data_IF_366131072122
#
_entry.id   IF_366131072122
#
_cell.length_a   1.000
_cell.length_b   1.000
_cell.length_c   1.000
_cell.angle_alpha   90.00
_cell.angle_beta   90.00
_cell.angle_gamma   90.00
#
_symmetry.space_group_name_H-M   'P 1'
#
loop_
_entity.id
_entity.type
_entity.pdbx_description
1 polymer ?
2 non-polymer ?
3 non-polymer ?
4 water ?
#
# COMPACT_ATOMS: atom_id res chain seq x y z
N UNK A 14 0.46 -20.51 7.72
CA UNK A 14 0.09 -19.13 8.01
C UNK A 14 -0.69 -18.43 6.91
N UNK A 15 -0.59 -18.96 5.70
CA UNK A 15 -1.26 -18.37 4.54
C UNK A 15 -2.65 -18.97 4.43
N UNK A 16 -3.67 -18.22 4.85
CA UNK A 16 -5.06 -18.65 4.78
C UNK A 16 -5.61 -18.39 3.38
N UNK A 17 -6.01 -19.44 2.68
CA UNK A 17 -6.55 -19.32 1.33
C UNK A 17 -8.04 -19.04 1.44
N UNK A 18 -8.50 -18.02 0.74
CA UNK A 18 -9.91 -17.66 0.81
C UNK A 18 -10.26 -17.36 -0.64
N UNK A 19 -10.91 -18.32 -1.29
CA UNK A 19 -11.05 -18.26 -2.75
C UNK A 19 -9.68 -18.17 -3.39
N UNK A 20 -9.52 -17.16 -4.25
CA UNK A 20 -8.28 -16.96 -4.97
C UNK A 20 -7.36 -15.98 -4.27
N UNK A 21 -7.69 -15.59 -3.03
CA UNK A 21 -6.88 -14.64 -2.26
C UNK A 21 -6.18 -15.36 -1.12
N UNK A 22 -5.20 -14.71 -0.54
CA UNK A 22 -4.47 -15.25 0.60
C UNK A 22 -4.41 -14.17 1.68
N UNK A 23 -4.63 -14.59 2.94
CA UNK A 23 -4.57 -13.69 4.08
C UNK A 23 -3.58 -14.23 5.08
N UNK A 24 -2.77 -13.35 5.66
CA UNK A 24 -1.76 -13.76 6.64
C UNK A 24 -1.77 -12.78 7.80
N UNK A 25 -1.93 -13.27 9.01
CA UNK A 25 -1.87 -12.39 10.17
C UNK A 25 -0.42 -12.01 10.44
N UNK A 26 -0.14 -10.71 10.56
CA UNK A 26 1.20 -10.20 10.82
C UNK A 26 1.41 -9.76 12.27
N UNK A 27 0.34 -9.37 12.95
CA UNK A 27 0.39 -8.89 14.32
C UNK A 27 -1.02 -9.04 14.86
N UNK A 28 -1.23 -8.84 16.15
CA UNK A 28 -2.60 -9.06 16.69
C UNK A 28 -3.78 -8.38 15.97
N UNK A 29 -3.58 -7.18 15.49
CA UNK A 29 -4.62 -6.39 14.82
C UNK A 29 -4.29 -6.11 13.36
N UNK A 30 -3.37 -6.85 12.76
CA UNK A 30 -2.91 -6.54 11.40
C UNK A 30 -2.82 -7.80 10.56
N UNK A 31 -3.39 -7.76 9.38
CA UNK A 31 -3.32 -8.85 8.42
C UNK A 31 -2.85 -8.31 7.07
N UNK A 32 -2.16 -9.14 6.33
CA UNK A 32 -1.81 -8.86 4.94
C UNK A 32 -2.80 -9.56 4.02
N UNK A 33 -3.36 -8.83 3.06
CA UNK A 33 -4.18 -9.39 2.00
C UNK A 33 -3.33 -9.53 0.75
N UNK A 34 -3.51 -10.64 0.03
CA UNK A 34 -2.76 -10.89 -1.19
C UNK A 34 -3.72 -11.35 -2.28
N UNK A 35 -3.60 -10.73 -3.44
CA UNK A 35 -4.40 -11.07 -4.61
C UNK A 35 -3.48 -11.18 -5.81
N UNK A 36 -3.97 -11.86 -6.85
CA UNK A 36 -3.13 -12.20 -7.99
C UNK A 36 -3.76 -11.78 -9.29
N UNK A 37 -2.91 -11.36 -10.23
CA UNK A 37 -3.39 -11.10 -11.59
C UNK A 37 -2.41 -11.71 -12.55
N UNK A 38 -2.92 -12.49 -13.49
CA UNK A 38 -2.08 -13.05 -14.54
C UNK A 38 -1.83 -11.93 -15.52
N UNK A 39 -0.67 -11.30 -15.43
CA UNK A 39 -0.26 -10.20 -16.28
C UNK A 39 0.58 -10.76 -17.41
N UNK A 40 0.14 -10.65 -18.66
CA UNK A 40 0.89 -11.26 -19.76
C UNK A 40 2.33 -10.77 -19.75
N UNK A 41 3.26 -11.72 -19.81
CA UNK A 41 4.68 -11.42 -19.77
C UNK A 41 5.29 -11.33 -18.39
N UNK A 42 4.48 -11.37 -17.32
CA UNK A 42 4.97 -11.22 -15.95
C UNK A 42 4.58 -12.37 -15.05
N UNK A 43 3.75 -13.30 -15.50
CA UNK A 43 3.27 -14.38 -14.66
C UNK A 43 2.07 -13.93 -13.85
N UNK A 44 1.71 -14.76 -12.89
CA UNK A 44 0.63 -14.44 -11.96
C UNK A 44 1.22 -13.63 -10.81
N UNK A 45 1.02 -12.33 -10.82
CA UNK A 45 1.72 -11.42 -9.93
C UNK A 45 0.91 -11.23 -8.65
N UNK A 46 1.54 -11.46 -7.53
CA UNK A 46 0.94 -11.17 -6.23
C UNK A 46 1.02 -9.69 -5.96
N UNK A 47 -0.02 -9.16 -5.32
CA UNK A 47 0.03 -7.82 -4.76
C UNK A 47 -0.52 -7.88 -3.34
N UNK A 48 0.20 -7.25 -2.42
CA UNK A 48 -0.16 -7.24 -1.01
C UNK A 48 -0.65 -5.89 -0.56
N UNK A 49 -1.63 -5.92 0.35
CA UNK A 49 -2.04 -4.74 1.11
C UNK A 49 -2.27 -5.15 2.54
N UNK A 50 -2.87 -4.27 3.34
CA UNK A 50 -3.04 -4.49 4.75
C UNK A 50 -4.48 -4.29 5.20
N UNK A 51 -4.83 -4.97 6.28
CA UNK A 51 -6.09 -4.82 6.99
C UNK A 51 -5.72 -4.59 8.45
N UNK A 52 -6.25 -3.53 9.06
CA UNK A 52 -5.92 -3.16 10.43
C UNK A 52 -7.20 -3.03 11.22
N UNK A 53 -7.29 -3.71 12.37
CA UNK A 53 -8.38 -3.44 13.28
C UNK A 53 -7.96 -2.36 14.27
N UNK A 54 -8.76 -1.31 14.36
CA UNK A 54 -8.56 -0.22 15.32
C UNK A 54 -9.80 -0.18 16.20
N UNK A 55 -9.77 -0.88 17.34
CA UNK A 55 -10.93 -0.88 18.22
C UNK A 55 -12.10 -1.56 17.50
N UNK A 56 -13.20 -0.81 17.37
CA UNK A 56 -14.41 -1.32 16.75
C UNK A 56 -14.54 -1.09 15.26
N UNK A 57 -13.45 -0.79 14.57
CA UNK A 57 -13.55 -0.56 13.14
C UNK A 57 -12.31 -1.14 12.46
N UNK A 58 -12.42 -1.31 11.15
CA UNK A 58 -11.36 -1.86 10.31
C UNK A 58 -10.93 -0.80 9.31
N UNK A 59 -9.63 -0.75 9.06
CA UNK A 59 -9.01 0.15 8.11
C UNK A 59 -8.27 -0.68 7.09
N UNK A 60 -8.39 -0.33 5.81
CA UNK A 60 -7.76 -1.09 4.72
C UNK A 60 -6.71 -0.21 4.04
N UNK A 61 -5.57 -0.83 3.72
CA UNK A 61 -4.53 -0.22 2.90
C UNK A 61 -4.44 -1.00 1.60
N UNK A 62 -4.76 -0.31 0.49
CA UNK A 62 -4.74 -0.84 -0.87
C UNK A 62 -5.92 -1.73 -1.19
N UNK A 63 -6.42 -1.60 -2.42
CA UNK A 63 -7.39 -2.56 -2.92
C UNK A 63 -6.66 -3.80 -3.41
N UNK A 64 -7.43 -4.80 -3.88
CA UNK A 64 -6.88 -5.86 -4.71
C UNK A 64 -6.82 -5.38 -6.17
N UNK A 65 -6.42 -6.25 -7.07
CA UNK A 65 -6.31 -5.90 -8.48
C UNK A 65 -7.65 -5.56 -9.13
N UNK A 66 -8.73 -6.21 -8.69
CA UNK A 66 -10.03 -6.05 -9.34
C UNK A 66 -11.12 -5.77 -8.31
N UNK A 67 -12.26 -5.31 -8.81
CA UNK A 67 -13.43 -5.12 -7.96
C UNK A 67 -13.88 -6.43 -7.34
N UNK A 68 -13.93 -7.52 -8.11
CA UNK A 68 -14.38 -8.79 -7.54
C UNK A 68 -13.46 -9.24 -6.42
N UNK A 69 -12.15 -9.12 -6.61
CA UNK A 69 -11.23 -9.53 -5.55
C UNK A 69 -11.39 -8.63 -4.32
N UNK A 70 -11.61 -7.33 -4.55
CA UNK A 70 -11.78 -6.41 -3.44
C UNK A 70 -13.04 -6.71 -2.66
N UNK A 71 -14.12 -7.05 -3.35
CA UNK A 71 -15.32 -7.51 -2.66
C UNK A 71 -15.02 -8.75 -1.82
N UNK A 72 -14.16 -9.66 -2.31
CA UNK A 72 -13.78 -10.81 -1.49
C UNK A 72 -12.98 -10.42 -0.26
N UNK A 73 -12.14 -9.38 -0.35
CA UNK A 73 -11.48 -8.88 0.86
C UNK A 73 -12.54 -8.48 1.87
N UNK A 74 -13.56 -7.74 1.43
CA UNK A 74 -14.61 -7.32 2.35
C UNK A 74 -15.35 -8.51 2.95
N UNK A 75 -15.58 -9.56 2.13
CA UNK A 75 -16.19 -10.79 2.63
C UNK A 75 -15.33 -11.45 3.69
N UNK A 76 -14.02 -11.55 3.46
CA UNK A 76 -13.13 -12.12 4.46
C UNK A 76 -13.19 -11.31 5.75
N UNK A 77 -13.19 -9.97 5.64
CA UNK A 77 -13.26 -9.13 6.84
C UNK A 77 -14.53 -9.43 7.61
N UNK A 78 -15.65 -9.55 6.90
CA UNK A 78 -16.92 -9.84 7.57
C UNK A 78 -16.85 -11.16 8.31
N UNK A 79 -16.24 -12.18 7.70
CA UNK A 79 -16.17 -13.50 8.31
C UNK A 79 -15.20 -13.55 9.47
N UNK A 80 -14.03 -12.94 9.35
CA UNK A 80 -12.95 -13.11 10.31
C UNK A 80 -12.88 -12.03 11.37
N UNK A 81 -13.40 -10.85 11.09
CA UNK A 81 -13.35 -9.74 12.02
C UNK A 81 -14.75 -9.27 12.41
N UNK A 82 -15.63 -9.12 11.42
CA UNK A 82 -17.03 -8.78 11.65
C UNK A 82 -17.18 -7.41 12.32
N UNK A 83 -16.46 -6.43 11.79
CA UNK A 83 -16.59 -5.04 12.20
C UNK A 83 -16.61 -4.18 10.94
N UNK A 84 -17.23 -3.00 10.98
CA UNK A 84 -17.32 -2.17 9.76
C UNK A 84 -15.96 -1.66 9.32
N UNK A 85 -15.83 -1.50 8.00
CA UNK A 85 -14.64 -0.94 7.38
C UNK A 85 -14.83 0.56 7.29
N UNK A 86 -14.11 1.31 8.14
CA UNK A 86 -14.31 2.76 8.23
C UNK A 86 -13.72 3.51 7.08
N UNK A 87 -12.61 3.05 6.52
CA UNK A 87 -11.94 3.77 5.45
C UNK A 87 -10.92 2.86 4.81
N UNK A 88 -10.52 3.25 3.60
CA UNK A 88 -9.40 2.64 2.91
C UNK A 88 -8.49 3.75 2.39
N UNK A 89 -7.18 3.50 2.42
CA UNK A 89 -6.20 4.39 1.82
C UNK A 89 -5.44 3.59 0.77
N UNK A 90 -5.21 4.18 -0.39
CA UNK A 90 -4.53 3.51 -1.49
C UNK A 90 -3.25 4.25 -1.79
N UNK A 91 -2.21 3.53 -2.19
CA UNK A 91 -0.87 4.08 -2.11
C UNK A 91 -0.26 4.57 -3.42
N UNK A 92 -0.83 4.28 -4.58
CA UNK A 92 -0.54 4.99 -5.82
C UNK A 92 -1.52 4.54 -6.88
N UNK A 93 -1.55 5.28 -8.00
CA UNK A 93 -2.52 5.06 -9.07
C UNK A 93 -2.03 4.01 -10.09
N UNK A 94 -1.84 2.78 -9.62
CA UNK A 94 -1.67 1.62 -10.49
C UNK A 94 -2.70 0.58 -10.08
N UNK A 95 -2.95 -0.41 -10.97
CA UNK A 95 -4.08 -1.32 -10.80
C UNK A 95 -3.97 -2.18 -9.55
N UNK A 96 -2.76 -2.59 -9.18
CA UNK A 96 -2.62 -3.43 -8.00
C UNK A 96 -3.06 -2.76 -6.73
N UNK A 97 -3.01 -1.42 -6.66
CA UNK A 97 -3.34 -0.67 -5.45
C UNK A 97 -4.71 -0.03 -5.51
N UNK A 98 -5.21 0.27 -6.73
CA UNK A 98 -6.43 1.06 -6.93
C UNK A 98 -7.44 0.37 -7.82
N UNK A 99 -7.17 -0.85 -8.28
CA UNK A 99 -8.06 -1.50 -9.21
C UNK A 99 -9.43 -1.83 -8.68
N UNK A 100 -9.59 -1.86 -7.35
CA UNK A 100 -10.87 -2.24 -6.77
C UNK A 100 -11.65 -1.09 -6.14
N UNK A 101 -11.36 0.16 -6.52
CA UNK A 101 -12.03 1.31 -5.89
C UNK A 101 -13.54 1.21 -6.00
N UNK A 102 -14.08 0.81 -7.16
CA UNK A 102 -15.54 0.80 -7.29
C UNK A 102 -16.16 -0.15 -6.27
N UNK A 103 -15.50 -1.28 -5.97
CA UNK A 103 -16.05 -2.19 -4.97
C UNK A 103 -16.10 -1.55 -3.58
N UNK A 104 -15.07 -0.78 -3.21
CA UNK A 104 -15.12 -0.08 -1.93
C UNK A 104 -16.26 0.92 -1.91
N UNK A 105 -16.42 1.69 -3.00
CA UNK A 105 -17.51 2.66 -3.06
C UNK A 105 -18.87 2.00 -3.01
N UNK A 106 -19.04 0.88 -3.69
CA UNK A 106 -20.33 0.17 -3.67
C UNK A 106 -20.68 -0.29 -2.26
N UNK A 107 -19.66 -0.62 -1.45
CA UNK A 107 -19.83 -1.01 -0.06
C UNK A 107 -20.00 0.17 0.88
N UNK A 108 -19.93 1.41 0.39
CA UNK A 108 -20.10 2.58 1.23
C UNK A 108 -18.88 2.95 2.02
N UNK A 109 -17.67 2.54 1.59
CA UNK A 109 -16.45 2.78 2.36
C UNK A 109 -15.79 4.07 1.85
N UNK A 110 -15.43 4.96 2.78
CA UNK A 110 -14.74 6.20 2.41
C UNK A 110 -13.31 5.88 1.98
N UNK A 111 -12.89 6.49 0.90
CA UNK A 111 -11.59 6.21 0.31
C UNK A 111 -10.72 7.45 0.23
N UNK A 112 -9.42 7.23 0.39
CA UNK A 112 -8.41 8.27 0.47
C UNK A 112 -7.23 7.91 -0.40
N UNK A 113 -6.63 8.89 -1.06
CA UNK A 113 -5.38 8.72 -1.79
C UNK A 113 -4.67 10.04 -1.80
N UNK A 114 -3.37 10.01 -2.07
CA UNK A 114 -2.64 11.24 -2.42
C UNK A 114 -3.43 12.03 -3.46
N UNK A 115 -3.55 13.33 -3.25
CA UNK A 115 -4.15 14.20 -4.26
C UNK A 115 -3.60 13.89 -5.65
N UNK A 116 -2.29 13.69 -5.76
CA UNK A 116 -1.72 13.42 -7.06
C UNK A 116 -2.18 12.08 -7.63
N UNK A 117 -2.38 11.08 -6.79
CA UNK A 117 -2.98 9.82 -7.26
C UNK A 117 -4.35 10.04 -7.85
N UNK A 118 -5.17 10.86 -7.18
CA UNK A 118 -6.50 11.13 -7.70
C UNK A 118 -6.44 11.89 -9.01
N UNK A 119 -5.47 12.82 -9.12
CA UNK A 119 -5.30 13.55 -10.37
C UNK A 119 -4.92 12.62 -11.51
N UNK A 120 -4.01 11.68 -11.25
CA UNK A 120 -3.51 10.76 -12.25
C UNK A 120 -4.48 9.62 -12.56
N UNK A 121 -5.41 9.36 -11.67
CA UNK A 121 -6.19 8.14 -11.77
C UNK A 121 -6.86 8.00 -13.13
N UNK A 122 -7.55 9.03 -13.67
CA UNK A 122 -8.21 8.81 -14.97
C UNK A 122 -7.23 8.39 -16.06
N UNK A 123 -6.08 9.06 -16.19
CA UNK A 123 -5.20 8.71 -17.30
C UNK A 123 -4.54 7.36 -17.07
N UNK A 124 -4.44 6.90 -15.83
CA UNK A 124 -3.91 5.59 -15.48
C UNK A 124 -4.96 4.51 -15.60
N UNK A 125 -6.21 4.85 -15.90
CA UNK A 125 -7.26 3.86 -16.00
C UNK A 125 -7.88 3.47 -14.68
N UNK A 126 -7.68 4.26 -13.64
CA UNK A 126 -8.19 3.99 -12.30
C UNK A 126 -9.37 4.89 -12.00
N UNK A 127 -10.19 4.43 -11.06
CA UNK A 127 -11.21 5.27 -10.42
C UNK A 127 -10.54 6.00 -9.26
N UNK A 128 -10.75 7.32 -9.17
CA UNK A 128 -10.15 8.10 -8.08
C UNK A 128 -10.77 7.76 -6.73
N UNK A 129 -9.98 7.90 -5.67
CA UNK A 129 -10.54 7.88 -4.32
C UNK A 129 -11.41 9.12 -4.10
N UNK A 130 -12.27 9.06 -3.09
CA UNK A 130 -13.19 10.17 -2.81
C UNK A 130 -12.52 11.36 -2.15
N UNK A 131 -11.43 11.14 -1.43
CA UNK A 131 -10.76 12.16 -0.64
C UNK A 131 -9.31 12.21 -1.04
N UNK A 132 -8.76 13.42 -0.99
CA UNK A 132 -7.37 13.68 -1.36
C UNK A 132 -6.54 14.05 -0.15
N UNK A 133 -5.45 13.33 0.03
CA UNK A 133 -4.44 13.63 1.02
C UNK A 133 -3.47 14.65 0.47
N UNK A 134 -3.07 15.59 1.33
CA UNK A 134 -1.95 16.45 1.00
C UNK A 134 -0.88 16.31 2.08
N UNK A 135 0.34 16.73 1.74
CA UNK A 135 1.50 16.42 2.56
C UNK A 135 2.30 17.67 2.85
N UNK A 136 2.82 17.74 4.07
CA UNK A 136 3.70 18.82 4.45
C UNK A 136 5.02 18.68 3.71
N UNK A 137 5.83 19.76 3.75
CA UNK A 137 7.13 19.73 3.10
C UNK A 137 8.01 18.60 3.62
N UNK A 138 7.85 18.24 4.90
CA UNK A 138 8.62 17.15 5.49
C UNK A 138 8.07 15.75 5.17
N UNK A 139 6.99 15.64 4.41
CA UNK A 139 6.52 14.35 3.95
C UNK A 139 5.33 13.82 4.75
N UNK A 140 5.12 14.26 5.99
CA UNK A 140 4.00 13.73 6.76
C UNK A 140 2.68 14.29 6.23
N UNK A 141 1.65 13.45 6.24
CA UNK A 141 0.34 13.88 5.77
C UNK A 141 -0.12 15.08 6.59
N UNK A 142 -0.78 16.01 5.94
CA UNK A 142 -1.44 17.11 6.61
C UNK A 142 -2.65 16.54 7.34
N UNK A 143 -2.69 16.64 8.66
CA UNK A 143 -3.63 15.83 9.45
C UNK A 143 -5.08 16.10 9.13
N UNK A 144 -5.45 17.32 8.74
CA UNK A 144 -6.84 17.59 8.40
C UNK A 144 -7.30 16.80 7.20
N UNK A 145 -6.38 16.35 6.33
CA UNK A 145 -6.76 15.59 5.14
C UNK A 145 -6.86 14.11 5.41
N UNK A 146 -6.43 13.65 6.58
CA UNK A 146 -6.47 12.22 6.94
C UNK A 146 -7.16 12.10 8.31
N UNK A 147 -8.41 12.56 8.41
CA UNK A 147 -9.10 12.53 9.70
C UNK A 147 -9.43 11.10 10.06
N UNK A 148 -9.43 10.83 11.37
CA UNK A 148 -9.90 9.53 11.88
C UNK A 148 -9.07 8.36 11.33
N UNK A 149 -7.79 8.59 11.08
CA UNK A 149 -6.94 7.53 10.57
C UNK A 149 -6.41 6.61 11.67
N UNK A 150 -6.66 6.90 12.96
CA UNK A 150 -6.26 5.96 14.01
C UNK A 150 -4.76 5.71 13.99
N UNK A 151 -4.36 4.45 13.99
CA UNK A 151 -2.92 4.16 14.04
C UNK A 151 -2.21 4.29 12.70
N UNK A 152 -2.92 4.63 11.60
CA UNK A 152 -2.25 4.71 10.30
C UNK A 152 -1.51 6.03 10.19
N UNK A 153 -0.21 5.97 9.98
CA UNK A 153 0.65 7.13 9.89
C UNK A 153 1.16 7.24 8.45
N UNK A 154 0.67 8.22 7.72
CA UNK A 154 0.87 8.27 6.27
C UNK A 154 1.97 9.25 5.92
N UNK A 155 2.90 8.82 5.06
CA UNK A 155 4.11 9.54 4.74
C UNK A 155 4.35 9.51 3.23
N UNK A 156 4.63 10.68 2.65
CA UNK A 156 5.04 10.80 1.25
C UNK A 156 6.54 10.91 1.21
N UNK A 157 7.26 9.91 0.69
CA UNK A 157 8.72 9.91 0.78
C UNK A 157 9.39 10.65 -0.36
N UNK A 158 8.64 11.17 -1.34
CA UNK A 158 9.20 11.70 -2.56
C UNK A 158 8.92 10.77 -3.71
N UNK A 159 9.09 11.27 -4.94
CA UNK A 159 8.81 10.45 -6.12
C UNK A 159 9.80 9.29 -6.23
N UNK A 160 9.31 8.13 -6.67
CA UNK A 160 10.17 6.97 -6.74
C UNK A 160 9.65 5.98 -7.75
N UNK A 161 8.97 4.94 -7.26
CA UNK A 161 8.26 4.03 -8.14
C UNK A 161 7.32 4.78 -9.06
N UNK A 162 6.59 5.75 -8.51
CA UNK A 162 5.78 6.69 -9.26
C UNK A 162 5.95 8.04 -8.60
N UNK A 163 5.40 9.07 -9.25
CA UNK A 163 5.44 10.40 -8.68
C UNK A 163 4.56 10.52 -7.45
N UNK A 164 3.53 9.67 -7.36
CA UNK A 164 2.50 9.82 -6.33
C UNK A 164 2.61 8.84 -5.17
N UNK A 165 3.61 7.94 -5.19
CA UNK A 165 3.67 6.85 -4.18
C UNK A 165 3.68 7.35 -2.73
N UNK A 166 2.83 6.75 -1.90
CA UNK A 166 2.82 7.04 -0.46
C UNK A 166 3.05 5.76 0.33
N UNK A 167 3.34 5.93 1.62
CA UNK A 167 3.70 4.84 2.50
C UNK A 167 2.96 4.99 3.81
N UNK A 168 2.87 3.92 4.60
CA UNK A 168 2.02 3.92 5.78
C UNK A 168 2.66 3.12 6.90
N UNK A 169 2.83 3.71 8.06
CA UNK A 169 3.23 2.99 9.25
C UNK A 169 2.02 2.67 10.10
N UNK A 170 2.13 1.61 10.91
CA UNK A 170 1.04 1.26 11.81
C UNK A 170 1.49 1.45 13.24
N UNK A 171 1.00 2.51 13.88
CA UNK A 171 1.37 2.75 15.27
C UNK A 171 0.96 1.58 16.14
N UNK A 172 1.77 1.32 17.18
CA UNK A 172 1.52 0.21 18.05
C UNK A 172 2.08 -1.10 17.53
N UNK A 173 2.76 -1.08 16.38
CA UNK A 173 3.36 -2.26 15.79
C UNK A 173 4.75 -1.92 15.28
N UNK A 174 5.48 -2.94 14.85
CA UNK A 174 6.78 -2.71 14.22
C UNK A 174 6.70 -2.73 12.70
N UNK A 175 5.52 -2.45 12.14
CA UNK A 175 5.23 -2.65 10.72
C UNK A 175 5.21 -1.31 10.00
N UNK A 176 5.86 -1.24 8.85
CA UNK A 176 5.68 -0.13 7.92
C UNK A 176 5.51 -0.70 6.53
N UNK A 177 4.62 -0.07 5.79
CA UNK A 177 4.22 -0.52 4.47
C UNK A 177 4.81 0.40 3.40
N UNK A 178 5.69 -0.16 2.55
CA UNK A 178 6.29 0.57 1.45
C UNK A 178 5.57 0.49 0.12
N UNK A 179 4.54 -0.38 0.01
CA UNK A 179 3.84 -0.48 -1.26
C UNK A 179 4.79 -0.88 -2.37
N UNK A 180 4.62 -0.27 -3.53
CA UNK A 180 5.46 -0.64 -4.65
C UNK A 180 6.78 0.12 -4.71
N UNK A 181 7.02 0.98 -3.73
CA UNK A 181 8.31 1.65 -3.65
C UNK A 181 9.44 0.70 -3.30
N UNK A 182 9.19 -0.23 -2.40
CA UNK A 182 10.20 -1.09 -1.80
C UNK A 182 10.08 -2.50 -2.34
N UNK A 183 11.24 -3.07 -2.64
CA UNK A 183 11.38 -4.45 -3.10
C UNK A 183 12.13 -5.22 -2.03
N UNK A 184 12.01 -6.55 -2.07
CA UNK A 184 12.64 -7.33 -1.01
C UNK A 184 14.16 -7.37 -1.21
N UNK A 185 14.83 -7.79 -0.15
CA UNK A 185 16.29 -7.71 -0.12
C UNK A 185 16.98 -8.65 -1.12
N UNK A 186 16.25 -9.54 -1.77
CA UNK A 186 16.84 -10.43 -2.77
C UNK A 186 16.23 -10.21 -4.14
N UNK A 187 15.53 -9.10 -4.33
CA UNK A 187 14.88 -8.82 -5.59
C UNK A 187 15.92 -8.59 -6.66
N UNK A 188 15.63 -9.09 -7.85
CA UNK A 188 16.53 -8.93 -8.98
C UNK A 188 16.48 -7.54 -9.62
N UNK A 189 15.37 -6.82 -9.49
CA UNK A 189 15.24 -5.52 -10.13
C UNK A 189 14.14 -4.74 -9.43
N UNK A 190 13.98 -3.48 -9.82
CA UNK A 190 12.95 -2.62 -9.25
C UNK A 190 11.61 -2.79 -9.93
N UNK A 191 11.45 -3.73 -10.84
CA UNK A 191 10.12 -4.01 -11.37
C UNK A 191 9.70 -2.97 -12.37
N UNK A 192 8.46 -2.50 -12.24
CA UNK A 192 7.89 -1.58 -13.21
C UNK A 192 8.45 -0.18 -12.96
N UNK A 193 9.33 0.28 -13.87
CA UNK A 193 9.92 1.61 -13.81
C UNK A 193 9.30 2.58 -14.82
N UNK A 194 8.21 2.20 -15.49
CA UNK A 194 7.65 3.05 -16.53
C UNK A 194 7.27 4.43 -16.04
N UNK A 195 6.79 4.53 -14.81
CA UNK A 195 6.39 5.82 -14.25
C UNK A 195 7.36 6.32 -13.20
N UNK A 196 8.54 5.73 -13.12
CA UNK A 196 9.45 5.99 -12.02
C UNK A 196 10.18 7.30 -12.22
N UNK A 197 10.59 7.88 -11.12
CA UNK A 197 11.43 9.06 -11.13
C UNK A 197 12.84 8.53 -10.88
N UNK A 198 13.60 8.38 -11.97
CA UNK A 198 14.91 7.74 -11.86
C UNK A 198 15.91 8.59 -11.07
N UNK A 199 15.77 9.92 -11.10
CA UNK A 199 16.67 10.76 -10.34
C UNK A 199 16.46 10.64 -8.84
N UNK A 200 15.20 10.56 -8.41
CA UNK A 200 14.86 10.74 -7.01
C UNK A 200 14.53 9.46 -6.29
N UNK A 201 14.39 8.34 -7.00
CA UNK A 201 13.96 7.09 -6.38
C UNK A 201 14.83 6.70 -5.19
N UNK A 202 16.17 6.70 -5.36
CA UNK A 202 17.02 6.22 -4.25
C UNK A 202 16.80 7.06 -2.99
N UNK A 203 16.72 8.38 -3.15
CA UNK A 203 16.51 9.23 -1.97
C UNK A 203 15.15 8.96 -1.34
N UNK A 204 14.12 8.74 -2.18
CA UNK A 204 12.77 8.48 -1.65
C UNK A 204 12.75 7.18 -0.87
N UNK A 205 13.41 6.14 -1.39
CA UNK A 205 13.46 4.89 -0.64
C UNK A 205 14.13 5.10 0.71
N UNK A 206 15.25 5.81 0.73
CA UNK A 206 15.92 6.08 2.01
C UNK A 206 15.05 6.95 2.93
N UNK A 207 14.28 7.89 2.38
CA UNK A 207 13.41 8.72 3.22
C UNK A 207 12.30 7.91 3.87
N UNK A 208 11.77 6.91 3.18
CA UNK A 208 10.81 5.99 3.81
C UNK A 208 11.44 5.31 5.01
N UNK A 209 12.66 4.79 4.86
CA UNK A 209 13.30 4.16 5.99
C UNK A 209 13.48 5.11 7.15
N UNK A 210 13.87 6.35 6.86
CA UNK A 210 14.11 7.31 7.94
C UNK A 210 12.82 7.81 8.59
N UNK A 211 11.68 7.70 7.89
CA UNK A 211 10.41 8.15 8.48
C UNK A 211 9.89 7.14 9.50
N UNK A 212 10.24 5.89 9.34
CA UNK A 212 9.78 4.80 10.20
C UNK A 212 11.01 4.09 10.75
N UNK A 213 11.82 4.79 11.55
CA UNK A 213 13.13 4.24 11.94
C UNK A 213 13.06 3.03 12.83
N UNK A 214 11.94 2.80 13.51
CA UNK A 214 11.83 1.64 14.41
C UNK A 214 11.11 0.46 13.77
N UNK A 215 10.64 0.59 12.54
CA UNK A 215 9.93 -0.50 11.90
C UNK A 215 10.88 -1.62 11.54
N UNK A 216 10.63 -2.80 12.08
CA UNK A 216 11.47 -3.94 11.77
C UNK A 216 10.85 -4.90 10.77
N UNK A 217 9.55 -4.75 10.50
CA UNK A 217 8.87 -5.57 9.52
C UNK A 217 8.41 -4.65 8.39
N UNK A 218 9.02 -4.79 7.22
CA UNK A 218 8.72 -3.97 6.06
C UNK A 218 7.83 -4.80 5.14
N UNK A 219 6.60 -4.33 4.98
CA UNK A 219 5.61 -4.94 4.11
C UNK A 219 5.65 -4.21 2.78
N UNK A 220 5.50 -4.95 1.69
CA UNK A 220 5.59 -4.32 0.37
C UNK A 220 4.67 -5.05 -0.58
N UNK A 221 4.50 -4.46 -1.76
CA UNK A 221 3.45 -4.97 -2.60
C UNK A 221 3.75 -6.32 -3.22
N UNK A 222 4.99 -6.55 -3.67
CA UNK A 222 5.23 -7.69 -4.56
C UNK A 222 6.12 -8.78 -3.97
N UNK A 223 6.41 -8.72 -2.68
CA UNK A 223 7.19 -9.73 -1.98
C UNK A 223 6.62 -9.87 -0.58
N UNK A 224 6.95 -10.99 0.06
CA UNK A 224 6.58 -11.24 1.44
C UNK A 224 7.26 -10.24 2.36
N UNK A 225 6.77 -10.07 3.57
CA UNK A 225 7.39 -9.09 4.45
C UNK A 225 8.85 -9.43 4.68
N UNK A 226 9.68 -8.39 4.84
CA UNK A 226 11.13 -8.54 4.95
C UNK A 226 11.64 -7.64 6.09
N UNK A 227 12.94 -7.75 6.34
CA UNK A 227 13.62 -6.87 7.26
C UNK A 227 13.89 -5.52 6.60
N UNK A 228 14.55 -4.63 7.38
CA UNK A 228 15.04 -3.35 6.85
C UNK A 228 16.06 -3.48 5.72
N UNK A 229 16.68 -4.64 5.54
CA UNK A 229 17.54 -4.84 4.36
C UNK A 229 16.81 -4.64 3.05
N UNK A 230 15.47 -4.76 3.03
CA UNK A 230 14.74 -4.44 1.80
C UNK A 230 14.93 -2.98 1.40
N UNK A 231 14.95 -2.08 2.39
CA UNK A 231 15.05 -0.65 2.11
C UNK A 231 16.42 -0.31 1.53
N UNK A 232 17.50 -0.79 2.13
CA UNK A 232 18.82 -0.48 1.60
C UNK A 232 19.09 -1.19 0.27
N UNK A 233 18.57 -2.41 0.07
CA UNK A 233 18.73 -3.06 -1.23
C UNK A 233 17.97 -2.32 -2.30
N UNK A 234 16.73 -1.88 -2.00
CA UNK A 234 15.97 -1.10 -2.97
C UNK A 234 16.74 0.16 -3.33
N UNK A 235 17.23 0.87 -2.32
CA UNK A 235 17.92 2.11 -2.60
C UNK A 235 19.16 1.89 -3.43
N UNK A 236 19.89 0.80 -3.16
CA UNK A 236 21.06 0.44 -3.94
C UNK A 236 20.72 0.16 -5.40
N UNK A 237 19.65 -0.60 -5.65
CA UNK A 237 19.19 -0.77 -7.04
C UNK A 237 18.81 0.58 -7.65
N UNK A 238 18.16 1.45 -6.86
CA UNK A 238 17.74 2.75 -7.38
C UNK A 238 18.92 3.67 -7.66
N UNK A 239 20.00 3.55 -6.89
CA UNK A 239 21.23 4.26 -7.20
C UNK A 239 21.66 4.03 -8.65
N UNK A 240 21.43 2.83 -9.19
CA UNK A 240 21.88 2.52 -10.56
C UNK A 240 21.06 3.23 -11.63
N UNK A 241 19.91 3.82 -11.25
CA UNK A 241 19.09 4.54 -12.21
C UNK A 241 19.55 5.97 -12.44
N UNK A 242 20.42 6.49 -11.58
CA UNK A 242 20.86 7.87 -11.66
C UNK A 242 22.04 8.01 -12.62
X LIG B 1 3.54 -4.72 -12.40
X LIG B 1 4.71 -6.08 -10.75
X LIG B 1 5.70 -6.55 -11.85
X LIG B 1 2.81 -3.59 -12.51
X LIG B 1 1.69 -3.31 -11.50
X LIG B 1 1.78 -1.89 -10.91
X LIG B 1 7.08 -6.85 -11.23
X LIG B 1 5.86 -5.39 -12.84
X LIG B 1 7.04 -8.03 -10.24
X LIG B 1 4.52 -5.10 -13.45
X LIG B 1 3.38 -5.79 -11.37
X LIG B 1 0.38 -3.40 -12.26
X LIG B 1 6.65 -9.17 -10.77
X LIG B 1 2.98 -2.79 -13.44
X LIG B 1 7.36 -7.91 -9.04
X LIG B 1 3.27 -1.60 -9.87
X LIG C 1 2.86 -2.74 -7.87
X LIG D 1 2.94 0.64 -9.31
#
# INVERSE_FOLDING_TARGET
GEIRPTIGQQMETGDQRFGDLVFRQLAPNVWQHTSYLDMPGFGAVASNGLIVRDGGRVLVVDTAWTDDQTAQILNWIKQEINLPVALAVVTHAHQDKMGGMDALHAAGIATYANALSNQLAPQEGMVAAQHSLTFAANGWVEPATAPNFGPLKVFYPGPGHTSDNITVGIDGTDIAFGGCLIKDSKAKSLGNLGDADTEHYAASARAFGAAFPKASMIVMSHSAPDSRAAITHTARMADKLR
EFR N1 C4 C5 C6 C7 C8 C10 C1 C11 C2 C3 C9 N2 O1 O2 S1
ZN ZN
ZN ZN
#
